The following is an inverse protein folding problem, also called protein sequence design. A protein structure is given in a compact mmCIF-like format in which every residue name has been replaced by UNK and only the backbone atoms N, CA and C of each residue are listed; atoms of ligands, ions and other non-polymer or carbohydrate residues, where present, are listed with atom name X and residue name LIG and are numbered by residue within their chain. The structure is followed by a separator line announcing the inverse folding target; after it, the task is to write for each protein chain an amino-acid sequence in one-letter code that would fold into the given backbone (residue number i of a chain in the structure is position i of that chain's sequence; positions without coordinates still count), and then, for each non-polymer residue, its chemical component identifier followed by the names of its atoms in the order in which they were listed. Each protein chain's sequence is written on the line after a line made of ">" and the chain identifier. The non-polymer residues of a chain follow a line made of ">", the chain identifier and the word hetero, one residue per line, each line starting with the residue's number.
data_IF_316512632720
#
_entry.id   IF_316512632720
#
_cell.length_a   1.000
_cell.length_b   1.000
_cell.length_c   1.000
_cell.angle_alpha   90.00
_cell.angle_beta   90.00
_cell.angle_gamma   90.00
#
_symmetry.space_group_name_H-M   'P 1'
#
loop_
_entity.id
_entity.type
_entity.pdbx_description
1 polymer ?
#
# COMPACT_ATOMS: atom_id res chain seq x y z
N UNK A 1 -21.93 -3.19 9.69
CA UNK A 1 -21.50 -2.87 8.65
C UNK A 1 -20.85 -3.49 7.93
N UNK A 2 -20.52 -4.51 7.64
CA UNK A 2 -20.12 -5.54 6.83
C UNK A 2 -21.09 -5.67 5.33
N UNK A 3 -22.31 -5.49 5.02
CA UNK A 3 -23.23 -5.73 4.78
C UNK A 3 -23.53 -4.63 3.64
N UNK A 4 -22.42 -3.60 3.39
CA UNK A 4 -22.88 -3.30 2.03
C UNK A 4 -21.40 -3.03 1.11
N UNK A 5 -20.49 -4.13 1.68
CA UNK A 5 -19.20 -4.77 0.90
C UNK A 5 -19.56 -5.75 0.15
N UNK A 6 -19.06 -5.71 -1.57
CA UNK A 6 -19.71 -6.78 -2.47
C UNK A 6 -20.95 -7.21 -3.20
N UNK A 7 -21.91 -6.29 -3.11
CA UNK A 7 -23.37 -6.36 -3.70
C UNK A 7 -23.17 -6.06 -5.49
N UNK A 8 -22.18 -4.76 -5.75
CA UNK A 8 -22.04 -4.55 -6.83
C UNK A 8 -20.84 -4.69 -7.30
N UNK A 9 -20.22 -5.22 -8.40
CA UNK A 9 -18.73 -5.03 -9.22
C UNK A 9 -18.86 -3.57 -9.35
N UNK A 10 -17.88 -3.22 -9.38
CA UNK A 10 -17.66 -1.89 -9.63
C UNK A 10 -17.11 -2.00 -11.25
N UNK A 11 -17.00 -1.27 -12.01
CA UNK A 11 -16.25 -1.12 -13.01
C UNK A 11 -14.68 -0.65 -13.33
N UNK A 12 -13.84 -1.44 -12.84
CA UNK A 12 -12.58 -0.68 -12.30
C UNK A 12 -12.06 -0.59 -13.66
N UNK A 13 -12.19 -1.67 -15.06
CA UNK A 13 -11.57 -1.15 -16.34
C UNK A 13 -12.20 0.40 -16.67
N UNK A 14 -13.30 1.26 -15.98
CA UNK A 14 -13.57 2.60 -16.52
C UNK A 14 -12.57 3.33 -15.53
N UNK A 15 -12.56 2.85 -14.39
CA UNK A 15 -11.62 3.50 -13.12
C UNK A 15 -10.18 3.59 -13.30
N UNK A 16 -9.68 2.80 -14.11
CA UNK A 16 -8.10 2.10 -14.40
C UNK A 16 -8.05 2.93 -16.03
N UNK A 17 -9.13 2.90 -16.59
CA UNK A 17 -8.68 3.70 -18.04
C UNK A 17 -8.77 5.57 -17.71
N UNK A 18 -9.88 5.86 -17.36
CA UNK A 18 -9.55 7.17 -16.27
C UNK A 18 -8.17 7.35 -15.85
N UNK A 19 -7.61 6.76 -14.76
CA UNK A 19 -6.76 6.70 -14.41
C UNK A 19 -5.37 6.64 -15.48
N UNK A 20 -5.27 6.65 -16.48
CA UNK A 20 -4.58 6.05 -17.35
C UNK A 20 -3.80 7.25 -18.24
N UNK A 21 -5.66 8.65 -18.10
CA UNK A 21 -5.38 9.75 -18.73
C UNK A 21 -4.83 10.81 -18.25
N UNK A 22 -4.15 10.39 -16.90
CA UNK A 22 -3.30 11.35 -16.52
C UNK A 22 -2.01 11.19 -16.42
N UNK A 23 -1.40 11.91 -16.93
CA UNK A 23 0.19 12.21 -17.37
C UNK A 23 1.16 11.85 -16.03
N UNK A 24 2.19 10.72 -16.59
CA UNK A 24 2.99 10.21 -15.71
C UNK A 24 4.13 11.29 -15.45
N UNK A 25 4.53 12.56 -14.56
CA UNK A 25 5.62 13.20 -14.64
C UNK A 25 6.46 12.70 -13.08
N UNK A 26 7.44 12.32 -13.49
CA UNK A 26 8.42 11.49 -11.74
C UNK A 26 8.41 12.63 -11.09
N UNK A 27 8.44 12.50 -9.96
CA UNK A 27 8.80 13.40 -8.52
C UNK A 27 7.35 14.65 -8.68
N UNK A 28 6.06 13.88 -9.63
CA UNK A 28 4.91 15.02 -9.52
C UNK A 28 3.68 14.26 -8.85
N UNK A 29 2.73 15.43 -8.08
CA UNK A 29 1.86 14.83 -7.67
C UNK A 29 0.67 15.78 -8.73
N UNK A 30 -0.87 14.65 -9.54
CA UNK A 30 -1.83 15.20 -9.96
C UNK A 30 -2.72 14.80 -9.42
N UNK A 31 -3.64 15.75 -8.53
CA UNK A 31 -5.27 15.44 -7.81
C UNK A 31 -6.10 14.89 -9.14
N UNK A 32 -6.76 13.94 -9.32
CA UNK A 32 -7.46 13.23 -10.44
C UNK A 32 -8.86 13.71 -9.61
N UNK A 33 -9.03 14.99 -10.25
CA UNK A 33 -10.23 15.64 -9.63
C UNK A 33 -11.75 15.44 -11.33
N UNK A 34 -12.72 15.28 -10.79
CA UNK A 34 -14.08 14.82 -11.58
C UNK A 34 -14.27 13.15 -11.56
N UNK A 35 -12.80 12.52 -11.14
CA UNK A 35 -12.74 11.53 -11.39
C UNK A 35 -14.27 10.31 -10.77
N UNK A 36 -14.44 9.51 -11.47
CA UNK A 36 -16.30 8.80 -10.60
C UNK A 36 -15.65 7.51 -9.58
N UNK A 37 -15.50 8.08 -8.33
CA UNK A 37 -15.10 7.17 -7.08
C UNK A 37 -16.02 6.82 -6.76
N UNK A 38 -17.37 7.06 -6.77
CA UNK A 38 -18.61 6.61 -5.69
C UNK A 38 -18.31 5.25 -6.19
N UNK A 39 -18.72 4.67 -6.99
CA UNK A 39 -18.92 3.09 -7.26
C UNK A 39 -17.15 1.96 -6.32
N UNK A 40 -15.91 2.53 -6.47
CA UNK A 40 -15.00 2.42 -5.98
C UNK A 40 -15.44 2.58 -4.45
N UNK A 41 -15.51 3.67 -4.15
CA UNK A 41 -15.55 4.29 -2.67
C UNK A 41 -17.01 2.92 -1.41
N UNK A 42 -18.01 2.95 -2.61
CA UNK A 42 -18.86 2.25 -2.27
C UNK A 42 -18.66 0.18 -2.31
N UNK A 43 -18.10 -0.09 -3.04
CA UNK A 43 -17.41 -1.39 -3.27
C UNK A 43 -16.50 -1.46 -1.72
N UNK A 44 -15.86 -1.02 -1.64
CA UNK A 44 -15.04 -0.89 -0.71
C UNK A 44 -15.51 -0.51 1.06
N UNK A 45 -16.59 0.11 0.91
CA UNK A 45 -17.05 0.87 1.94
C UNK A 45 -16.11 2.09 1.90
N UNK A 46 -15.92 2.46 1.57
CA UNK A 46 -15.28 3.78 2.04
C UNK A 46 -15.53 5.76 1.88
N UNK A 47 -16.81 5.40 1.98
CA UNK A 47 -18.18 6.34 1.81
C UNK A 47 -17.97 6.55 3.44
N UNK A 48 -17.77 7.49 3.87
CA UNK A 48 -17.42 7.71 5.35
C UNK A 48 -18.54 8.77 5.46
N UNK A 49 -19.45 8.83 6.35
CA UNK A 49 -20.20 10.22 6.70
C UNK A 49 -19.18 11.49 6.85
N UNK A 50 -19.39 12.20 6.80
CA UNK A 50 -18.88 13.52 7.08
C UNK A 50 -17.39 13.76 6.99
N UNK A 51 -16.85 12.84 5.65
CA UNK A 51 -15.35 12.75 5.16
C UNK A 51 -15.58 13.27 3.56
N UNK A 52 -13.95 14.00 3.17
CA UNK A 52 -13.75 14.25 2.30
C UNK A 52 -12.79 12.78 1.53
N UNK A 53 -12.97 12.38 0.51
CA UNK A 53 -12.15 11.87 -0.09
C UNK A 53 -11.09 12.62 -1.11
N UNK A 54 -10.31 12.52 -1.44
CA UNK A 54 -9.54 12.63 -2.74
C UNK A 54 -8.37 11.74 -3.17
N UNK A 55 -8.13 11.41 -4.33
CA UNK A 55 -7.64 10.51 -4.91
C UNK A 55 -6.46 11.64 -5.74
N UNK A 56 -5.15 11.01 -6.64
CA UNK A 56 -4.13 11.52 -6.85
C UNK A 56 -3.31 10.34 -7.44
N UNK A 57 -2.63 10.91 -8.78
CA UNK A 57 -1.29 9.88 -9.25
C UNK A 57 0.00 10.87 -8.64
N UNK A 58 1.07 9.47 -8.31
CA UNK A 58 2.30 10.37 -8.35
C UNK A 58 2.98 9.27 -9.46
N UNK A 59 3.89 10.15 -10.00
CA UNK A 59 4.88 9.30 -10.85
C UNK A 59 6.22 9.26 -10.40
N UNK A 60 6.71 7.88 -10.13
CA UNK A 60 7.68 7.27 -9.70
C UNK A 60 8.65 6.22 -11.24
N UNK A 61 9.63 6.30 -11.62
CA UNK A 61 10.27 6.16 -12.93
C UNK A 61 9.53 5.38 -13.87
N UNK A 62 8.74 6.08 -14.08
CA UNK A 62 7.23 6.19 -15.42
C UNK A 62 6.92 5.21 -15.46
N UNK A 63 5.85 4.91 -13.39
CA UNK A 63 4.71 4.45 -13.30
C UNK A 63 4.27 5.57 -12.25
N UNK A 64 2.94 4.66 -12.33
CA UNK A 64 1.80 5.94 -11.43
C UNK A 64 1.24 5.13 -10.49
N UNK A 65 1.58 6.16 -9.44
CA UNK A 65 1.37 5.12 -7.96
C UNK A 65 -0.21 6.06 -7.66
N UNK A 66 -0.96 5.24 -7.37
CA UNK A 66 -2.22 5.57 -6.90
C UNK A 66 -2.17 6.18 -5.27
N UNK A 67 -2.49 7.39 -5.26
CA UNK A 67 -2.60 8.03 -3.76
C UNK A 67 -4.16 8.13 -3.17
N UNK A 68 -4.39 8.06 -2.29
CA UNK A 68 -5.80 8.44 -1.82
C UNK A 68 -5.83 9.42 -0.44
N UNK A 69 -6.69 10.06 -0.04
CA UNK A 69 -6.74 10.81 1.15
C UNK A 69 -7.81 11.32 1.59
N UNK A 70 -7.95 10.84 2.63
CA UNK A 70 -9.28 10.77 3.52
C UNK A 70 -8.82 11.87 4.79
N UNK A 71 -10.20 13.03 4.94
CA UNK A 71 -9.79 13.57 5.93
C UNK A 71 -11.34 14.21 6.42
N UNK A 72 -11.71 14.78 7.50
CA UNK A 72 -13.04 14.98 8.18
C UNK A 72 -13.21 16.43 7.22
N UNK A 73 -14.94 16.33 7.04
CA UNK A 73 -15.19 17.40 5.86
C UNK A 73 -15.40 18.78 6.64
N UNK A 74 -15.28 18.51 8.05
CA UNK A 74 -15.88 20.13 9.25
C UNK A 74 -14.44 19.74 10.33
N UNK A 75 -13.69 20.82 10.15
CA UNK A 75 -12.45 21.32 10.88
C UNK A 75 -11.05 21.12 10.34
N UNK A 76 -9.99 21.73 11.34
CA UNK A 76 -9.09 21.82 10.49
C UNK A 76 -8.06 19.95 11.24
N UNK A 77 -7.80 19.42 10.34
CA UNK A 77 -7.06 18.34 10.53
C UNK A 77 -5.28 18.56 11.06
N UNK A 78 -5.19 18.61 12.16
CA UNK A 78 -4.16 18.95 12.82
C UNK A 78 -3.08 17.76 12.59
N UNK A 79 -3.67 17.03 12.64
CA UNK A 79 -2.46 15.33 12.42
C UNK A 79 -2.93 14.74 11.30
N UNK A 80 -2.15 14.12 10.67
CA UNK A 80 -2.20 12.96 9.65
C UNK A 80 -1.46 11.55 9.79
N UNK A 81 -2.04 10.55 9.20
CA UNK A 81 -1.45 9.31 9.13
C UNK A 81 -1.07 8.87 7.67
N UNK A 82 0.39 8.69 7.87
CA UNK A 82 0.63 7.89 6.57
C UNK A 82 0.74 6.78 6.41
N UNK A 83 0.08 5.51 5.57
CA UNK A 83 -0.45 4.50 5.49
C UNK A 83 0.55 3.75 4.90
N UNK A 84 1.36 2.45 5.09
CA UNK A 84 1.53 1.70 3.63
C UNK A 84 0.98 0.40 3.75
N UNK A 85 0.61 -0.39 2.86
CA UNK A 85 -0.72 -1.43 2.88
C UNK A 85 0.91 -2.96 3.40
N UNK A 86 -0.05 -4.29 3.36
CA UNK A 86 0.34 -5.07 2.96
C UNK A 86 0.78 -5.63 1.10
N UNK A 87 1.42 -6.78 1.57
CA UNK A 87 1.92 -7.57 0.18
C UNK A 87 0.69 -8.32 0.04
N UNK A 88 0.02 -7.64 -1.18
CA UNK A 88 -1.62 -8.37 -1.61
C UNK A 88 -2.62 -7.69 -1.26
N UNK A 89 -2.58 -6.49 -0.54
CA UNK A 89 -3.40 -5.63 0.12
C UNK A 89 -3.07 -4.39 -1.34
N UNK A 90 -4.18 -3.54 -0.88
CA UNK A 90 -4.54 -2.13 -1.55
C UNK A 90 -5.27 -1.09 -0.52
N UNK A 91 -5.41 0.54 -0.89
CA UNK A 91 -6.13 0.76 -0.10
C UNK A 91 -7.27 0.88 -0.05
N UNK A 92 -8.02 0.30 -0.39
CA UNK A 92 -9.44 -0.42 -0.74
C UNK A 92 -9.96 -1.49 0.70
N UNK A 93 -8.83 -2.13 1.20
CA UNK A 93 -8.71 -3.25 2.00
C UNK A 93 -8.80 -2.38 3.30
N UNK A 94 -8.36 -1.28 3.56
CA UNK A 94 -7.88 -0.47 5.01
C UNK A 94 -8.72 0.29 5.65
N UNK A 95 -10.19 0.60 5.22
CA UNK A 95 -11.53 1.05 5.49
C UNK A 95 -11.97 1.28 7.00
N UNK A 96 -11.38 -0.23 7.42
CA UNK A 96 -11.61 0.02 9.52
C UNK A 96 -10.50 0.99 9.75
N UNK A 97 -9.86 0.43 9.27
CA UNK A 97 -8.23 1.46 10.05
C UNK A 97 -8.51 3.10 9.39
N UNK A 98 -8.92 3.38 8.11
CA UNK A 98 -9.04 4.52 8.23
C UNK A 98 -10.31 5.38 8.82
N UNK A 99 -11.67 4.77 8.89
CA UNK A 99 -12.47 5.10 9.93
C UNK A 99 -12.22 5.11 11.38
N UNK A 100 -11.04 4.31 11.88
CA UNK A 100 -10.54 4.56 13.37
C UNK A 100 -9.80 5.70 13.57
N UNK A 101 -9.18 6.34 12.44
CA UNK A 101 -8.25 7.20 12.44
C UNK A 101 -8.95 8.30 12.36
N UNK A 102 -10.09 8.61 11.21
CA UNK A 102 -10.78 9.68 11.30
C UNK A 102 -11.63 9.93 12.25
N UNK A 103 -12.23 8.88 12.93
CA UNK A 103 -13.21 9.34 14.72
C UNK A 103 -12.28 9.77 15.72
N UNK A 104 -11.04 9.70 15.20
CA UNK A 104 -9.89 10.54 16.31
C UNK A 104 -9.25 12.15 15.92
N UNK A 105 -9.93 12.11 14.62
CA UNK A 105 -9.90 13.53 13.61
C UNK A 105 -8.11 13.09 13.36
N UNK A 106 -7.76 12.47 13.06
CA UNK A 106 -6.26 12.04 12.18
C UNK A 106 -7.01 11.97 10.57
N UNK A 107 -6.63 13.27 9.84
CA UNK A 107 -6.11 12.43 8.50
C UNK A 107 -5.60 11.44 7.72
N UNK A 108 -5.35 11.05 6.65
CA UNK A 108 -5.41 9.39 6.50
C UNK A 108 -4.72 9.48 5.06
N UNK A 109 -3.45 9.80 4.58
CA UNK A 109 -2.83 9.45 3.09
C UNK A 109 -2.67 8.01 3.20
N UNK A 110 -3.15 7.43 2.30
CA UNK A 110 -2.80 6.01 2.03
C UNK A 110 -2.31 6.16 0.09
N UNK A 111 -1.37 5.39 -0.09
CA UNK A 111 -1.45 4.74 -1.35
C UNK A 111 -0.86 2.98 -1.93
N UNK A 112 -0.95 3.05 -3.22
CA UNK A 112 -1.09 1.56 -2.95
C UNK A 112 0.02 1.30 -3.91
N UNK A 113 0.94 0.24 -3.59
CA UNK A 113 2.04 0.27 -3.73
C UNK A 113 2.78 -0.48 -5.20
N UNK A 114 3.39 -0.16 -5.70
CA UNK A 114 4.11 -0.45 -7.22
C UNK A 114 3.42 -1.87 -7.60
N UNK A 115 2.80 -2.66 -8.36
CA UNK A 115 2.06 -3.28 -8.58
C UNK A 115 0.81 -4.00 -7.43
N UNK A 116 0.40 -3.24 -7.33
CA UNK A 116 -0.70 -3.29 -6.05
C UNK A 116 -1.71 -2.43 -6.06
N UNK A 117 -3.27 -3.18 -6.45
CA UNK A 117 -4.41 -1.73 -6.29
C UNK A 117 -4.62 -0.92 -7.58
N UNK A 118 -4.66 -0.05 -7.44
CA UNK A 118 -4.58 1.02 -8.52
C UNK A 118 -3.36 1.91 -9.10
N UNK A 119 -2.02 1.30 -8.47
CA UNK A 119 -0.81 1.46 -9.32
C UNK A 119 -0.81 0.47 -10.50
N UNK A 120 0.09 1.27 -11.33
CA UNK A 120 0.78 0.97 -12.25
C UNK A 120 1.88 -0.39 -11.75
N UNK A 121 2.33 -1.04 -12.72
CA UNK A 121 3.22 -2.11 -12.65
C UNK A 121 3.03 -3.34 -13.08
N UNK A 122 4.35 -4.36 -12.78
CA UNK A 122 3.49 -6.05 -12.91
C UNK A 122 3.29 -6.16 -11.50
N UNK A 123 1.92 -7.22 -11.99
CA UNK A 123 1.05 -7.32 -10.49
C UNK A 123 2.08 -8.25 -9.82
N UNK A 124 1.96 -7.59 -8.27
CA UNK A 124 2.39 -8.29 -7.46
C UNK A 124 3.94 -8.53 -7.41
N UNK A 125 4.96 -7.68 -7.94
CA UNK A 125 6.10 -8.14 -8.73
C UNK A 125 6.82 -6.80 -8.35
N UNK A 126 8.05 -6.70 -8.00
CA UNK A 126 9.58 -5.95 -8.19
C UNK A 126 10.63 -6.78 -8.59
N UNK A 127 11.66 -6.15 -8.61
CA UNK A 127 12.97 -6.34 -9.48
C UNK A 127 13.77 -6.29 -7.92
N UNK A 128 13.54 -5.45 -7.24
CA UNK A 128 14.13 -4.37 -5.75
C UNK A 128 13.72 -4.15 -4.76
N UNK A 129 13.52 -4.37 -3.90
CA UNK A 129 12.81 -4.07 -2.82
C UNK A 129 13.09 -2.76 -2.51
N UNK A 130 13.98 -2.00 -2.76
CA UNK A 130 14.13 -0.28 -3.05
C UNK A 130 12.92 0.27 -3.67
N UNK A 131 12.59 -0.20 -4.65
CA UNK A 131 11.49 0.19 -5.38
C UNK A 131 10.10 0.90 -5.06
N UNK A 132 10.16 -0.10 -3.17
CA UNK A 132 9.16 0.01 -2.74
C UNK A 132 9.59 1.86 -1.66
N UNK A 133 10.67 1.33 -1.31
CA UNK A 133 11.20 2.86 -0.46
C UNK A 133 10.99 3.63 -1.12
N UNK A 134 11.35 3.52 -3.22
CA UNK A 134 11.94 4.82 -3.50
C UNK A 134 10.13 5.38 -3.85
N UNK A 135 9.36 4.78 -3.90
CA UNK A 135 8.19 5.71 -4.07
C UNK A 135 7.90 5.70 -2.55
N UNK A 136 7.64 4.86 -1.77
CA UNK A 136 7.75 5.90 -0.56
C UNK A 136 8.33 7.46 -0.34
N UNK A 137 9.71 7.57 -0.55
CA UNK A 137 10.00 8.67 -0.83
C UNK A 137 9.73 9.70 -1.51
N UNK A 138 9.53 9.38 -2.60
CA UNK A 138 8.58 10.29 -3.17
C UNK A 138 7.37 10.95 -2.94
N UNK A 139 7.00 10.35 -2.30
CA UNK A 139 5.59 10.51 -1.39
C UNK A 139 5.52 11.25 -0.57
N UNK A 140 6.50 10.93 0.28
CA UNK A 140 6.80 11.46 1.35
C UNK A 140 7.23 13.19 1.38
N UNK A 141 8.33 13.05 0.00
CA UNK A 141 8.42 14.78 -0.52
C UNK A 141 7.61 15.26 -0.79
N UNK A 142 6.63 15.02 -1.21
CA UNK A 142 4.96 15.38 -1.89
C UNK A 142 4.34 15.52 -0.97
N UNK A 143 3.97 14.96 0.44
CA UNK A 143 3.37 15.63 1.24
C UNK A 143 2.93 16.54 1.39
N UNK A 144 3.63 17.52 1.57
CA UNK A 144 3.21 18.85 1.47
C UNK A 144 2.40 19.52 0.13
N UNK A 145 2.39 18.61 -1.09
CA UNK A 145 1.22 19.37 -2.53
C UNK A 145 0.25 18.52 -2.29
N UNK A 146 0.26 17.24 -1.48
CA UNK A 146 -0.72 15.99 -1.56
C UNK A 146 -1.85 16.63 0.03
N UNK A 147 -0.95 17.15 1.30
CA UNK A 147 -1.92 17.44 2.02
C UNK A 147 -1.62 18.67 3.16
N UNK A 148 -0.88 19.48 2.58
CA UNK A 148 -0.38 20.81 3.13
C UNK A 148 0.29 20.50 4.65
N UNK A 149 1.16 19.31 4.93
CA UNK A 149 1.64 19.03 5.90
C UNK A 149 2.74 17.46 5.75
N UNK A 150 3.43 17.98 6.85
CA UNK A 150 4.09 16.26 7.20
C UNK A 150 3.21 15.61 7.71
N UNK A 151 3.67 13.76 7.42
CA UNK A 151 2.87 13.43 8.49
C UNK A 151 3.31 12.78 9.76
N UNK A 152 2.44 13.06 11.10
CA UNK A 152 3.20 12.80 12.26
C UNK A 152 2.67 11.38 12.79
N UNK A 153 2.47 10.51 11.42
CA UNK A 153 2.00 9.13 12.40
C UNK A 153 2.45 8.34 10.73
N UNK A 154 3.24 7.20 11.12
CA UNK A 154 3.67 6.97 9.59
C UNK A 154 3.03 4.87 10.41
N UNK A 155 1.90 4.59 9.04
CA UNK A 155 1.44 3.33 10.14
C UNK A 155 1.81 2.09 8.38
N UNK A 156 2.83 1.36 8.93
CA UNK A 156 3.34 -0.08 8.17
C UNK A 156 2.43 -1.58 8.77
N UNK A 157 1.90 -1.93 7.92
CA UNK A 157 0.87 -3.02 7.76
C UNK A 157 2.08 -4.17 7.27
N UNK A 158 2.51 -5.73 7.60
CA UNK A 158 3.16 -6.38 7.00
C UNK A 158 4.63 -5.71 6.28
N UNK A 159 4.52 -6.23 4.98
CA UNK A 159 5.17 -5.77 3.96
C UNK A 159 5.68 -4.10 3.80
N UNK A 160 3.96 -3.28 4.50
CA UNK A 160 4.42 -2.15 4.25
C UNK A 160 5.03 -1.33 5.69
N UNK A 161 5.32 -2.34 6.73
CA UNK A 161 5.71 -2.18 7.59
C UNK A 161 7.37 -2.54 7.55
N UNK A 162 7.75 -3.20 6.74
CA UNK A 162 9.25 -3.30 6.19
C UNK A 162 9.86 -2.20 5.15
N UNK A 163 8.76 -1.85 4.84
CA UNK A 163 9.57 -0.81 3.70
C UNK A 163 9.42 0.67 4.65
N UNK A 164 8.74 1.09 5.64
CA UNK A 164 8.99 2.18 7.16
C UNK A 164 10.26 1.92 7.28
N UNK A 165 10.07 0.42 7.76
CA UNK A 165 12.08 0.27 8.58
C UNK A 165 12.95 0.34 7.77
N UNK A 166 12.79 0.21 6.35
CA UNK A 166 14.15 0.45 5.28
C UNK A 166 13.90 1.82 4.95
N UNK A 167 13.28 2.28 5.23
CA UNK A 167 12.79 3.94 4.42
C UNK A 167 13.77 5.08 5.82
N UNK A 168 13.32 4.16 6.90
CA UNK A 168 13.46 4.95 8.16
C UNK A 168 15.44 4.94 8.23
N UNK A 169 15.72 3.40 8.17
CA UNK A 169 17.34 3.16 8.11
C UNK A 169 17.98 4.02 7.33
N UNK A 170 17.13 4.16 6.24
CA UNK A 170 18.46 5.18 4.77
C UNK A 170 18.46 6.79 5.53
N UNK A 171 17.26 7.03 5.92
CA UNK A 171 17.03 8.28 6.06
C UNK A 171 18.03 8.79 6.70
N UNK A 172 18.31 8.05 7.83
CA UNK A 172 19.30 8.36 9.15
C UNK A 172 19.28 9.70 9.75
N UNK A 173 17.93 10.99 9.53
CA UNK A 173 17.75 12.03 9.92
C UNK A 173 16.41 12.16 10.76
N UNK A 174 16.02 12.82 11.15
CA UNK A 174 15.37 13.56 12.50
C UNK A 174 14.50 12.84 12.26
N UNK A 175 13.59 12.51 13.66
CA UNK A 175 12.56 11.06 13.46
C UNK A 175 11.77 11.83 12.63
N UNK A 176 10.83 11.40 11.83
CA UNK A 176 9.87 10.89 11.11
C UNK A 176 8.52 11.99 11.69
N UNK A 177 8.36 11.26 12.63
CA UNK A 177 7.35 11.05 13.74
C UNK A 177 7.14 9.98 13.97
N UNK A 178 5.73 9.75 14.63
CA UNK A 178 5.23 8.05 15.62
C UNK A 178 5.38 7.00 14.48
N UNK A 179 6.27 5.77 14.58
CA UNK A 179 5.82 4.76 13.75
C UNK A 179 4.57 3.74 14.32
N UNK A 180 3.87 3.34 13.90
CA UNK A 180 3.07 2.03 13.82
C UNK A 180 3.45 0.72 13.45
N UNK A 181 4.00 -0.21 13.82
CA UNK A 181 4.21 -1.73 12.78
C UNK A 181 3.67 -2.43 13.18
N UNK A 182 2.24 -2.84 12.09
CA UNK A 182 1.07 -3.89 12.36
C UNK A 182 1.96 -5.25 11.40
N UNK A 183 2.47 -6.05 12.43
CA UNK A 183 3.26 -6.84 12.01
C UNK A 183 4.18 -7.32 11.17
N UNK A 184 4.99 -6.24 11.59
CA UNK A 184 5.85 -5.94 9.84
C UNK A 184 6.39 -7.27 9.56
N UNK A 185 6.48 -7.31 8.51
CA UNK A 185 7.28 -8.37 7.78
C UNK A 185 9.32 -8.43 7.89
N UNK A 186 9.06 -9.18 8.92
CA UNK A 186 10.47 -10.20 9.54
C UNK A 186 11.21 -10.94 8.58
N UNK A 187 11.74 -11.60 9.31
CA UNK A 187 12.40 -12.89 8.52
C UNK A 187 11.21 -14.03 8.96
N UNK A 188 10.93 -15.38 7.90
CA UNK A 188 9.79 -15.92 8.21
C UNK A 188 10.44 -17.03 8.87
N UNK A 189 9.37 -17.97 9.82
CA UNK A 189 9.91 -19.07 10.61
C UNK A 189 10.85 -19.95 9.64
N UNK A 190 11.68 -20.67 9.94
CA UNK A 190 12.22 -21.68 9.44
C UNK A 190 13.08 -21.10 7.97
N UNK A 191 13.46 -20.12 8.04
CA UNK A 191 14.50 -19.16 6.97
C UNK A 191 15.48 -19.72 6.01
N UNK A 192 16.38 -20.77 6.83
CA UNK A 192 17.23 -20.96 6.16
C UNK A 192 16.80 -22.46 5.16
N UNK A 193 15.59 -23.43 5.34
CA UNK A 193 15.43 -24.14 4.83
C UNK A 193 14.38 -23.66 3.59
N UNK A 194 13.94 -22.32 3.73
CA UNK A 194 13.35 -21.70 2.93
C UNK A 194 13.64 -21.28 1.60
N UNK A 195 14.96 -20.13 2.33
CA UNK A 195 16.30 -20.27 1.47
C UNK A 195 16.49 -21.37 0.20
N UNK A 196 17.10 -22.43 1.06
CA UNK A 196 17.57 -23.45 0.09
C UNK A 196 16.47 -23.60 -0.78
N UNK A 197 15.26 -24.33 -0.49
CA UNK A 197 14.24 -24.57 -1.43
C UNK A 197 13.72 -23.84 -2.54
N UNK A 198 14.23 -22.24 -2.59
CA UNK A 198 13.71 -21.09 -3.16
C UNK A 198 14.76 -21.16 -3.92
N UNK A 199 16.17 -21.36 -3.70
CA UNK A 199 17.21 -21.45 -4.40
C UNK A 199 17.46 -22.26 -5.50
N UNK A 200 16.81 -23.26 -5.09
CA UNK A 200 16.66 -24.62 -6.15
C UNK A 200 15.14 -24.16 -6.83
N UNK A 201 14.19 -23.70 -6.53
CA UNK A 201 13.32 -23.84 -7.47
C UNK A 201 12.86 -22.80 -8.41
N UNK A 202 13.73 -21.60 -8.06
CA UNK A 202 13.26 -20.84 -8.65
C UNK A 202 14.07 -20.77 -10.09
N UNK A 203 15.04 -21.75 -10.88
CA UNK A 203 15.34 -22.03 -11.54
C UNK A 203 14.20 -22.75 -12.35
N UNK A 204 13.39 -23.41 -12.15
CA UNK A 204 12.24 -23.98 -12.57
C UNK A 204 10.55 -23.34 -12.82
N UNK A 205 10.49 -22.17 -11.61
CA UNK A 205 9.19 -21.72 -11.55
C UNK A 205 9.02 -20.09 -11.80
N UNK A 206 8.86 -19.44 -12.72
CA UNK A 206 8.61 -18.13 -12.30
C UNK A 206 7.23 -17.44 -11.07
N UNK A 207 6.86 -18.02 -11.14
CA UNK A 207 5.11 -17.53 -11.03
C UNK A 207 4.18 -18.80 -10.30
N UNK A 208 3.84 -18.71 -8.85
CA UNK A 208 3.22 -19.71 -8.18
C UNK A 208 1.92 -19.42 -8.05
N UNK A 209 1.11 -19.81 -8.32
CA UNK A 209 -0.97 -19.66 -8.19
C UNK A 209 -0.69 -19.43 -6.38
N UNK A 210 -1.38 -18.09 -5.86
CA UNK A 210 -1.51 -18.12 -4.67
C UNK A 210 -2.48 -19.05 -4.03
N UNK A 211 -2.67 -19.51 -2.73
CA UNK A 211 -3.55 -19.59 -1.87
C UNK A 211 -4.25 -18.93 -1.10
N UNK A 212 -5.36 -18.20 -1.90
CA UNK A 212 -6.25 -17.13 -1.46
C UNK A 212 -7.08 -17.54 0.01
N UNK A 213 -6.84 -18.74 0.78
CA UNK A 213 -7.29 -19.15 2.14
C UNK A 213 -6.53 -18.30 3.25
N UNK A 214 -7.11 -17.31 4.00
CA UNK A 214 -6.44 -17.10 5.03
C UNK A 214 -7.15 -17.42 6.14
N UNK A 215 -6.66 -17.37 7.45
CA UNK A 215 -7.15 -17.64 8.50
C UNK A 215 -8.59 -16.54 9.50
N UNK A 216 -8.73 -15.91 7.74
CA UNK A 216 -9.90 -14.68 8.68
C UNK A 216 -11.42 -14.90 7.91
N UNK A 217 -11.78 -14.24 8.74
CA UNK A 217 -13.37 -14.56 8.67
C UNK A 217 -14.30 -15.11 7.63
N UNK A 218 -15.03 -15.86 7.16
CA UNK A 218 -15.36 -16.47 5.63
C UNK A 218 -15.96 -15.64 4.73
N UNK A 219 -16.88 -14.44 5.47
CA UNK A 219 -17.03 -13.74 4.51
C UNK A 219 -15.79 -12.96 4.10
N UNK A 220 -15.23 -12.40 5.20
CA UNK A 220 -13.68 -11.51 4.07
C UNK A 220 -12.98 -12.47 2.69
N UNK A 221 -12.85 -13.58 3.17
CA UNK A 221 -12.47 -14.28 2.30
C UNK A 221 -13.28 -14.36 1.26
N UNK A 222 -14.56 -14.86 1.04
CA UNK A 222 -15.49 -14.59 -0.24
C UNK A 222 -14.50 -12.73 -0.80
N UNK A 223 -15.48 -11.73 0.20
CA UNK A 223 -14.84 -10.33 -0.48
C UNK A 223 -13.77 -10.64 -1.24
N UNK A 224 -12.92 -11.03 -1.15
CA UNK A 224 -11.10 -11.22 -1.67
C UNK A 224 -11.19 -11.73 -2.98
N UNK A 225 -11.77 -13.16 -3.13
CA UNK A 225 -12.18 -13.58 -4.41
C UNK A 225 -12.70 -12.92 -4.86
N UNK A 226 -13.69 -11.69 -4.59
CA UNK A 226 -14.20 -11.16 -6.31
C UNK A 226 -13.47 -9.62 -5.69
N UNK A 227 -12.57 -9.61 -5.32
CA UNK A 227 -12.03 -8.04 -5.32
C UNK A 227 -11.27 -8.22 -6.90
N UNK A 228 -11.26 -7.53 -7.39
CA UNK A 228 -10.57 -7.31 -8.58
C UNK A 228 -9.72 -7.03 -8.67
N UNK A 229 -8.93 -6.31 -7.45
CA UNK A 229 -7.36 -5.91 -7.26
C UNK A 229 -6.25 -6.93 -6.61
N UNK A 230 -6.96 -7.97 -6.39
CA UNK A 230 -6.41 -9.17 -5.37
C UNK A 230 -5.67 -9.95 -6.75
N UNK A 231 -3.90 -10.08 -6.49
CA UNK A 231 -3.27 -10.66 -6.96
C UNK A 231 -3.38 -12.12 -6.94
N UNK A 232 -3.84 -12.87 -7.66
CA UNK A 232 -4.04 -14.15 -7.90
C UNK A 232 -2.46 -14.79 -7.67
N UNK A 233 -0.72 -14.70 -7.71
CA UNK A 233 0.16 -15.25 -8.08
C UNK A 233 1.25 -14.73 -7.09
N UNK A 234 1.83 -15.41 -6.73
CA UNK A 234 3.13 -15.42 -5.92
C UNK A 234 4.25 -14.96 -6.99
N UNK A 235 4.51 -14.27 -7.54
CA UNK A 235 6.29 -14.14 -8.38
C UNK A 235 7.34 -14.25 -7.64
N UNK A 236 7.83 -15.32 -8.42
CA UNK A 236 9.44 -15.30 -7.60
C UNK A 236 10.22 -14.48 -7.46
N UNK A 237 10.52 -13.60 -8.68
CA UNK A 237 11.45 -12.18 -8.63
C UNK A 237 10.96 -11.96 -7.18
N UNK A 238 9.32 -11.36 -7.00
CA UNK A 238 9.17 -10.54 -5.80
C UNK A 238 9.91 -11.64 -4.37
N UNK A 239 9.86 -12.98 -4.63
CA UNK A 239 9.93 -13.80 -3.15
C UNK A 239 11.89 -13.66 -3.39
N UNK A 240 12.99 -13.15 -4.45
CA UNK A 240 13.91 -12.55 -4.45
C UNK A 240 14.72 -11.38 -4.02
N UNK A 241 13.27 -10.56 -4.30
CA UNK A 241 14.07 -8.76 -3.81
C UNK A 241 14.13 -8.85 -2.58
N UNK A 242 12.73 -9.96 -2.40
CA UNK A 242 13.02 -10.27 -0.24
C UNK A 242 13.78 -10.99 0.84
N UNK A 243 14.18 -11.80 -0.36
CA UNK A 243 15.01 -12.37 0.36
C UNK A 243 16.63 -11.46 0.21
N UNK A 244 17.08 -10.62 -1.01
CA UNK A 244 18.06 -9.74 -0.81
C UNK A 244 18.13 -8.60 0.17
N UNK A 245 16.79 -8.60 0.52
CA UNK A 245 16.05 -7.31 1.60
C UNK A 245 16.80 -7.86 2.49
N UNK A 246 16.21 -9.04 3.01
CA UNK A 246 16.65 -9.55 4.43
C UNK A 246 18.12 -9.95 4.57
N UNK A 247 18.35 -10.69 3.44
CA UNK A 247 19.64 -10.92 4.00
C UNK A 247 20.69 -8.95 3.52
N UNK A 248 20.42 -8.32 3.77
CA UNK A 248 21.38 -7.16 3.73
C UNK A 248 20.04 -6.04 4.87
N UNK A 249 19.25 -6.38 5.20
CA UNK A 249 18.54 -5.85 6.64
C UNK A 249 19.29 -6.43 7.79
N UNK A 250 19.02 -7.88 8.30
CA UNK A 250 20.02 -8.86 9.27
C UNK A 250 21.41 -8.19 9.60
N UNK A 251 21.58 -7.16 8.43
CA UNK A 251 23.20 -6.67 9.21
C UNK A 251 23.16 -5.40 9.73
N UNK A 252 21.98 -4.59 9.39
CA UNK A 252 21.75 -3.35 10.06
C UNK A 252 21.93 -3.56 11.66
N UNK A 253 22.60 -2.07 11.91
CA UNK A 253 22.91 -1.97 13.39
C UNK A 253 21.40 -2.20 14.20
N UNK A 254 21.46 -2.64 15.32
CA UNK A 254 20.10 -2.07 16.30
C UNK A 254 19.88 -0.87 16.20
N UNK A 255 18.13 -0.83 15.53
CA UNK A 255 18.03 0.92 16.15
C UNK A 255 18.01 1.60 17.15
N UNK A 256 18.33 2.81 17.49
CA UNK A 256 17.83 3.37 18.73
C UNK A 256 16.76 4.27 19.27
N UNK A 257 15.49 3.17 18.37
CA UNK A 257 14.55 3.64 18.85
C UNK A 257 13.83 3.38 20.48
#
# INVERSE_FOLDING_TARGET
>A
MIERRGQSPFNDANLLAALACYPVDDGRYSRADGLALDEYLDFYGLNFADTQCAMGIVGVAGERIAVQTFQPSIGHVGRWALVCHGYYDHAGLYGHLIQRLLDRGVGVLIFDHLGHGLSTGQPATIDSFQSYVDVLECIHRLTQDIIGCQPSHWIGQSMGGAVLMEYEHQQQLAPLGEFVLLAPLVRPYGWPLLQWYFAVIKRWISVRPRDMRTNMHAEFNEFLTRDPFQAKILPVAWVQAMVDWFTRFETYPASKV
#
